data_IF_660002171027
#
_entry.id   IF_660002171027
#
_cell.length_a   1.000
_cell.length_b   1.000
_cell.length_c   1.000
_cell.angle_alpha   90.00
_cell.angle_beta   90.00
_cell.angle_gamma   90.00
#
_symmetry.space_group_name_H-M   'P 1'
#
loop_
_entity.id
_entity.type
_entity.pdbx_description
1 polymer ?
#
# COMPACT_ATOMS: atom_id res chain seq x y z
N UNK A 1 -26.84 6.65 18.92
CA UNK A 1 -27.97 7.99 18.58
C UNK A 1 -27.14 9.34 18.20
N UNK A 2 -27.83 9.71 17.48
CA UNK A 2 -27.47 11.34 16.89
C UNK A 2 -26.64 12.22 17.82
N UNK A 3 -26.55 12.22 19.44
CA UNK A 3 -25.79 12.89 20.25
C UNK A 3 -24.45 12.07 20.22
N UNK A 4 -24.46 10.68 19.78
CA UNK A 4 -22.91 10.18 19.85
C UNK A 4 -22.91 9.57 21.43
N UNK A 5 -24.13 9.78 21.96
CA UNK A 5 -24.39 8.77 23.50
C UNK A 5 -24.13 7.06 23.06
N UNK A 6 -23.60 6.51 23.61
CA UNK A 6 -23.22 4.73 23.83
C UNK A 6 -24.10 4.35 24.77
N UNK A 7 -25.24 4.24 23.92
CA UNK A 7 -26.64 3.36 24.58
C UNK A 7 -26.56 1.54 24.70
N UNK A 8 -25.44 1.28 23.81
CA UNK A 8 -25.69 -0.41 24.25
C UNK A 8 -23.89 -1.28 24.28
N UNK A 9 -23.27 -1.59 25.05
CA UNK A 9 -22.28 -2.19 24.86
C UNK A 9 -22.00 -3.74 25.01
N UNK A 10 -21.51 -4.42 24.14
CA UNK A 10 -21.82 -5.70 24.43
C UNK A 10 -20.19 -6.41 24.41
N UNK A 11 -20.05 -7.15 25.17
CA UNK A 11 -18.65 -8.24 25.27
C UNK A 11 -18.98 -9.47 24.89
N UNK A 12 -18.14 -10.18 24.17
CA UNK A 12 -18.35 -11.38 23.54
C UNK A 12 -16.72 -11.92 23.38
N UNK A 13 -17.14 -13.25 24.11
CA UNK A 13 -16.20 -14.38 24.39
C UNK A 13 -15.47 -15.24 22.91
N UNK A 14 -16.17 -15.63 22.85
CA UNK A 14 -16.09 -16.45 21.41
C UNK A 14 -17.15 -15.71 20.02
N UNK A 15 -16.93 -16.20 18.55
CA UNK A 15 -17.31 -15.78 17.69
C UNK A 15 -17.04 -16.70 16.50
N UNK A 16 -17.86 -17.14 16.14
CA UNK A 16 -17.59 -18.29 15.18
C UNK A 16 -18.52 -17.87 14.04
N UNK A 17 -18.16 -17.92 12.64
CA UNK A 17 -18.72 -18.09 11.74
C UNK A 17 -18.94 -18.95 11.04
N UNK A 18 -20.26 -19.48 10.43
CA UNK A 18 -21.22 -20.64 9.81
C UNK A 18 -21.27 -20.68 8.09
N UNK A 19 -20.60 -19.38 7.55
CA UNK A 19 -20.93 -19.56 6.32
C UNK A 19 -22.02 -18.43 6.02
N UNK A 20 -22.92 -17.85 6.97
CA UNK A 20 -23.74 -17.10 6.36
C UNK A 20 -23.94 -15.66 7.69
N UNK A 21 -23.58 -15.95 8.67
CA UNK A 21 -24.10 -15.48 9.83
C UNK A 21 -22.50 -15.64 11.01
N UNK A 22 -22.18 -15.13 12.10
CA UNK A 22 -21.46 -15.27 13.16
C UNK A 22 -22.60 -15.66 14.76
N UNK A 23 -21.73 -16.84 14.77
CA UNK A 23 -22.84 -17.22 16.25
C UNK A 23 -21.39 -17.00 17.02
N UNK A 24 -22.64 -16.59 17.93
CA UNK A 24 -21.47 -16.06 19.07
C UNK A 24 -21.97 -16.48 20.34
N UNK A 25 -20.69 -16.56 21.88
CA UNK A 25 -20.71 -17.61 22.68
C UNK A 25 -20.62 -16.56 23.97
N UNK A 26 -21.15 -16.77 24.80
CA UNK A 26 -20.41 -15.64 26.13
C UNK A 26 -20.54 -14.64 26.26
N UNK A 27 -22.02 -13.83 25.54
CA UNK A 27 -22.35 -12.62 24.99
C UNK A 27 -22.92 -12.44 26.70
N UNK A 28 -21.94 -10.57 26.58
CA UNK A 28 -22.58 -10.05 27.94
C UNK A 28 -22.77 -8.89 27.37
N UNK A 29 -23.73 -8.23 27.45
CA UNK A 29 -24.55 -6.84 27.39
C UNK A 29 -24.84 -5.75 28.63
N UNK A 30 -24.45 -4.49 28.06
CA UNK A 30 -25.00 -3.28 29.19
C UNK A 30 -25.55 -2.67 28.56
N UNK A 31 -26.73 -2.12 28.82
CA UNK A 31 -27.52 -0.64 28.86
C UNK A 31 -26.91 0.64 29.57
N UNK A 32 -26.67 1.58 28.83
CA UNK A 32 -25.95 2.90 29.53
C UNK A 32 -28.23 3.66 30.12
N UNK A 33 -28.97 3.46 29.79
CA UNK A 33 -30.09 4.08 29.92
C UNK A 33 -31.06 3.32 30.98
N UNK A 34 -30.38 1.94 31.03
CA UNK A 34 -31.13 1.34 32.27
C UNK A 34 -30.06 0.72 32.77
N UNK A 35 -30.05 0.58 34.14
CA UNK A 35 -29.23 -0.59 34.42
C UNK A 35 -30.04 -1.58 34.85
N UNK A 36 -30.35 -2.41 34.34
CA UNK A 36 -31.10 -3.29 33.83
C UNK A 36 -30.78 -4.45 33.11
N UNK A 37 -30.45 -5.81 33.30
CA UNK A 37 -29.63 -6.76 32.49
C UNK A 37 -30.49 -7.86 31.79
N UNK A 38 -31.36 -7.01 31.18
CA UNK A 38 -33.17 -7.78 30.60
C UNK A 38 -32.93 -7.20 29.26
N UNK A 39 -31.49 -7.49 28.46
CA UNK A 39 -31.17 -7.01 26.97
C UNK A 39 -31.04 -8.55 26.18
N UNK A 40 -31.48 -8.80 25.55
CA UNK A 40 -32.03 -10.08 25.05
C UNK A 40 -30.70 -10.96 24.22
N UNK A 41 -30.34 -12.17 24.78
CA UNK A 41 -28.82 -12.33 24.53
C UNK A 41 -28.56 -12.48 22.69
N UNK A 42 -27.62 -11.70 22.40
CA UNK A 42 -27.18 -11.91 21.07
C UNK A 42 -26.44 -12.85 20.72
N UNK A 43 -27.37 -14.19 20.15
CA UNK A 43 -27.04 -15.10 19.75
C UNK A 43 -26.15 -14.89 18.36
N UNK A 44 -27.17 -14.72 17.33
CA UNK A 44 -26.41 -14.37 16.25
C UNK A 44 -25.98 -12.59 15.83
N UNK A 45 -25.09 -12.75 15.13
CA UNK A 45 -24.32 -11.07 14.93
C UNK A 45 -24.67 -11.10 13.30
N UNK A 46 -25.60 -10.82 12.33
CA UNK A 46 -25.87 -10.45 11.31
C UNK A 46 -25.49 -9.70 10.89
N UNK A 47 -23.93 -9.86 10.19
CA UNK A 47 -23.05 -8.74 9.76
C UNK A 47 -23.17 -9.28 8.39
N UNK A 48 -22.99 -8.05 7.21
CA UNK A 48 -22.07 -8.36 6.36
C UNK A 48 -20.34 -8.38 6.08
N UNK A 49 -19.69 -8.33 7.14
CA UNK A 49 -18.69 -8.52 7.88
C UNK A 49 -18.23 -10.15 8.04
N UNK A 50 -17.45 -10.60 6.75
CA UNK A 50 -17.13 -12.02 6.48
C UNK A 50 -15.69 -11.71 7.54
N UNK A 51 -15.15 -13.36 7.71
CA UNK A 51 -13.80 -13.37 7.93
C UNK A 51 -12.83 -12.83 6.97
N UNK A 52 -13.36 -13.03 6.24
CA UNK A 52 -11.73 -12.67 4.96
C UNK A 52 -12.29 -10.98 5.08
N UNK A 53 -13.65 -10.48 5.02
CA UNK A 53 -13.28 -9.25 5.31
C UNK A 53 -12.79 -8.61 6.53
N UNK A 54 -12.35 -9.42 7.60
CA UNK A 54 -12.23 -8.73 8.53
C UNK A 54 -10.39 -9.06 8.38
N UNK A 55 -10.46 -10.20 8.00
CA UNK A 55 -9.04 -10.31 8.48
C UNK A 55 -8.01 -9.17 6.75
N UNK A 56 -8.83 -8.65 5.82
CA UNK A 56 -8.42 -7.65 5.30
C UNK A 56 -8.68 -6.05 5.30
N UNK A 57 -9.00 -6.03 6.88
CA UNK A 57 -9.43 -5.03 7.62
C UNK A 57 -7.90 -4.91 8.48
N UNK A 58 -7.76 -6.07 8.85
CA UNK A 58 -6.84 -6.25 9.76
C UNK A 58 -5.19 -6.50 8.73
N UNK A 59 -5.51 -6.12 7.86
CA UNK A 59 -4.07 -6.63 6.79
C UNK A 59 -3.16 -5.02 6.41
N UNK A 60 -1.90 -4.97 5.65
CA UNK A 60 -1.46 -3.72 5.75
C UNK A 60 -1.78 -3.73 4.30
N UNK A 61 -2.04 -2.68 3.88
CA UNK A 61 -1.97 -1.62 2.46
C UNK A 61 -1.51 -2.64 1.53
N UNK A 62 -0.05 -2.94 1.98
CA UNK A 62 0.31 -3.22 0.70
C UNK A 62 0.18 -4.38 -0.09
N UNK A 63 -0.28 -5.38 0.80
CA UNK A 63 -0.47 -6.87 0.68
C UNK A 63 -2.25 -7.02 0.34
N UNK A 64 -2.59 -6.02 0.04
CA UNK A 64 -4.43 -6.04 -0.52
C UNK A 64 -4.45 -6.51 -1.79
N UNK A 65 -5.12 -6.53 -2.57
CA UNK A 65 -5.72 -6.65 -3.93
C UNK A 65 -5.92 -5.03 -4.49
N UNK A 66 -5.54 -5.11 -5.75
CA UNK A 66 -6.02 -3.83 -6.28
C UNK A 66 -7.71 -3.17 -6.16
N UNK A 67 -8.11 -4.12 -6.26
CA UNK A 67 -9.57 -3.90 -5.97
C UNK A 67 -9.80 -3.70 -4.71
N UNK A 68 -9.37 -4.45 -3.23
CA UNK A 68 -9.44 -3.53 -2.26
C UNK A 68 -8.91 -2.43 -1.79
N UNK A 69 -7.92 -2.34 -2.61
CA UNK A 69 -6.91 -0.72 -1.87
C UNK A 69 -7.70 0.36 -2.40
N UNK A 70 -8.27 0.05 -3.97
CA UNK A 70 -9.05 1.20 -4.23
C UNK A 70 -10.53 1.00 -3.74
N UNK A 71 -10.98 0.19 -2.73
CA UNK A 71 -12.23 0.23 -1.93
C UNK A 71 -11.90 1.27 -0.68
N UNK A 72 -10.68 0.67 -0.16
CA UNK A 72 -10.21 1.32 1.23
C UNK A 72 -9.68 3.01 1.43
N UNK A 73 -9.38 3.61 -0.37
CA UNK A 73 -8.95 4.70 -0.41
C UNK A 73 -9.85 5.42 -0.33
N UNK A 74 -11.32 5.42 -0.06
CA UNK A 74 -12.32 6.19 0.14
C UNK A 74 -12.51 6.62 1.65
N UNK A 75 -12.67 7.91 1.72
CA UNK A 75 -12.83 8.57 2.95
C UNK A 75 -13.91 7.84 3.98
N UNK A 76 -13.66 7.17 5.08
CA UNK A 76 -15.30 6.99 5.82
C UNK A 76 -15.37 5.69 5.69
N UNK A 77 -14.64 5.01 4.64
CA UNK A 77 -14.23 3.33 4.88
C UNK A 77 -12.99 3.02 6.31
N UNK A 78 -13.43 1.34 6.18
CA UNK A 78 -12.79 0.90 7.79
C UNK A 78 -11.59 0.23 7.31
N UNK A 79 -10.65 0.68 7.57
CA UNK A 79 -9.09 -0.30 7.22
C UNK A 79 -7.96 -0.07 8.14
N UNK A 80 -7.21 -0.45 8.20
CA UNK A 80 -5.99 -0.74 8.96
C UNK A 80 -5.22 0.50 9.53
N UNK A 81 -4.90 1.29 8.32
CA UNK A 81 -4.50 2.20 8.15
C UNK A 81 -4.97 3.50 7.31
N UNK A 82 -4.35 4.82 7.41
CA UNK A 82 -5.72 5.48 6.67
C UNK A 82 -5.47 5.69 5.57
N UNK A 83 -6.97 6.47 4.94
CA UNK A 83 -7.39 6.36 3.18
C UNK A 83 -6.23 7.06 2.15
N UNK A 84 -5.07 7.50 2.84
CA UNK A 84 -4.17 7.73 1.60
C UNK A 84 -3.51 6.72 1.19
N UNK A 85 -2.98 6.36 2.48
CA UNK A 85 -1.85 5.10 2.84
C UNK A 85 -2.01 4.00 1.96
N UNK A 86 -3.72 4.06 1.33
CA UNK A 86 -4.39 2.67 0.70
C UNK A 86 -4.07 3.71 -0.99
N UNK A 87 -3.67 4.72 -1.07
CA UNK A 87 -4.14 6.05 -1.92
C UNK A 87 -2.93 5.39 -2.50
N UNK A 88 -1.81 5.72 -2.11
CA UNK A 88 -0.51 5.45 -2.31
C UNK A 88 -0.34 4.22 -2.94
N UNK A 89 -0.44 3.15 -2.23
CA UNK A 89 -0.32 1.85 -2.48
C UNK A 89 -0.70 1.35 -3.96
N UNK A 90 -2.38 1.60 -4.14
CA UNK A 90 -2.67 1.23 -5.52
C UNK A 90 -1.72 1.92 -6.21
N UNK A 91 -1.60 3.55 -6.00
CA UNK A 91 -0.63 4.60 -7.40
C UNK A 91 0.59 3.90 -7.76
N UNK A 92 0.93 3.70 -6.19
CA UNK A 92 2.62 3.12 -6.89
C UNK A 92 2.78 1.47 -7.40
N UNK A 93 1.27 0.60 -7.36
CA UNK A 93 1.68 -0.98 -7.53
C UNK A 93 1.01 -0.47 -8.75
N UNK A 94 0.37 0.03 -9.73
CA UNK A 94 0.59 1.02 -10.99
C UNK A 94 1.69 1.39 -11.51
N UNK A 95 2.45 2.47 -10.73
CA UNK A 95 3.27 2.37 -11.62
C UNK A 95 4.41 1.61 -11.52
N UNK A 96 4.57 0.65 -10.90
CA UNK A 96 5.31 -0.22 -10.73
C UNK A 96 6.21 -0.89 -12.31
N UNK A 97 5.32 -1.08 -13.56
CA UNK A 97 6.05 -1.64 -14.53
C UNK A 97 6.54 -0.37 -15.51
N UNK A 98 6.26 0.65 -15.10
CA UNK A 98 6.80 2.05 -15.79
C UNK A 98 8.36 1.90 -14.98
N UNK A 99 8.45 1.83 -13.56
CA UNK A 99 9.82 1.92 -13.10
C UNK A 99 10.54 0.68 -13.86
N UNK A 100 10.01 -0.22 -13.84
CA UNK A 100 10.87 -1.56 -14.70
C UNK A 100 11.43 -0.81 -16.12
N UNK A 101 10.81 -0.26 -16.84
CA UNK A 101 11.00 0.50 -18.06
C UNK A 101 11.76 1.51 -17.71
N UNK A 102 11.92 2.61 -17.18
CA UNK A 102 12.78 3.72 -16.75
C UNK A 102 14.09 2.78 -16.50
N UNK A 103 14.06 1.73 -15.49
CA UNK A 103 15.02 0.65 -15.21
C UNK A 103 16.23 0.43 -16.36
N UNK A 104 15.25 -0.36 -17.23
CA UNK A 104 15.65 -0.77 -18.19
C UNK A 104 16.30 0.23 -19.41
N UNK A 105 15.71 1.72 -19.63
CA UNK A 105 16.22 2.94 -20.74
C UNK A 105 17.75 3.11 -19.81
N UNK A 106 17.76 3.26 -18.70
CA UNK A 106 19.21 3.51 -17.81
C UNK A 106 19.76 2.29 -17.79
N UNK A 107 19.58 1.09 -18.31
CA UNK A 107 20.57 0.29 -18.92
C UNK A 107 21.51 0.10 -20.08
N UNK A 108 20.80 0.93 -21.03
CA UNK A 108 21.48 1.00 -22.48
C UNK A 108 22.72 2.33 -22.40
N UNK A 109 22.79 3.15 -21.98
CA UNK A 109 23.84 4.15 -22.26
C UNK A 109 24.68 3.28 -21.18
N UNK A 110 24.32 2.57 -19.97
CA UNK A 110 25.51 1.75 -19.34
C UNK A 110 26.58 0.94 -20.09
N UNK A 111 25.54 -0.03 -20.62
CA UNK A 111 26.09 -0.86 -21.99
C UNK A 111 26.93 -0.54 -22.96
N UNK A 112 26.38 0.94 -23.79
CA UNK A 112 27.24 1.51 -24.79
C UNK A 112 28.53 1.87 -24.03
N UNK A 113 28.27 2.78 -23.16
CA UNK A 113 29.60 3.30 -22.24
C UNK A 113 30.66 1.96 -21.91
N UNK A 114 30.23 0.95 -22.03
CA UNK A 114 31.56 0.01 -21.35
C UNK A 114 32.11 -0.61 -22.48
N UNK A 115 31.72 -0.61 -23.78
CA UNK A 115 32.33 -1.33 -24.57
C UNK A 115 33.85 -0.49 -25.40
N UNK A 116 34.21 0.76 -24.47
CA UNK A 116 35.07 1.08 -24.60
C UNK A 116 36.38 0.79 -23.32
N UNK A 117 35.79 -0.05 -22.72
CA UNK A 117 36.89 -0.56 -21.14
C UNK A 117 35.89 -2.24 -21.12
N UNK A 118 37.63 -2.92 -21.64
CA UNK A 118 37.01 -4.56 -21.52
C UNK A 118 37.13 -5.37 -20.22
N UNK A 119 36.16 -5.03 -19.75
CA UNK A 119 35.68 -5.25 -18.77
C UNK A 119 33.67 -4.71 -18.17
N UNK A 120 33.05 -5.73 -18.90
CA UNK A 120 31.51 -6.16 -18.65
C UNK A 120 31.52 -6.15 -17.12
N UNK A 121 32.18 -6.02 -16.51
CA UNK A 121 31.72 -6.58 -14.80
C UNK A 121 31.73 -4.67 -14.26
N UNK A 122 32.05 -3.92 -14.73
CA UNK A 122 31.74 -2.16 -14.54
C UNK A 122 30.51 -1.93 -14.51
N UNK A 123 30.14 -2.62 -15.80
CA UNK A 123 28.38 -2.24 -16.53
C UNK A 123 27.81 -3.00 -15.14
N UNK A 124 27.77 -4.01 -14.60
CA UNK A 124 26.78 -4.92 -13.90
C UNK A 124 27.25 -4.17 -12.86
N UNK A 125 28.28 -3.87 -12.39
CA UNK A 125 28.29 -3.20 -11.04
C UNK A 125 27.51 -2.03 -11.10
N UNK A 126 27.98 -1.66 -11.93
CA UNK A 126 26.62 -0.28 -12.31
C UNK A 126 25.30 -0.36 -12.12
N UNK A 127 24.85 -1.38 -12.78
CA UNK A 127 23.65 -1.81 -13.17
C UNK A 127 23.28 -2.26 -11.81
N UNK A 128 23.60 -2.90 -11.00
CA UNK A 128 23.34 -3.02 -9.45
C UNK A 128 23.17 -2.03 -8.50
N UNK A 129 24.15 -0.92 -8.50
CA UNK A 129 24.05 0.49 -8.28
C UNK A 129 22.79 0.71 -8.20
N UNK A 130 22.94 1.64 -9.54
CA UNK A 130 21.81 2.40 -9.82
C UNK A 130 20.25 1.77 -9.49
N UNK A 131 20.32 0.15 -9.81
CA UNK A 131 18.69 0.06 -9.49
C UNK A 131 18.72 -0.08 -7.65
N UNK A 132 19.62 -0.57 -7.13
CA UNK A 132 19.55 -0.32 -5.50
C UNK A 132 19.71 0.98 -5.20
N UNK A 133 19.72 2.29 -5.56
CA UNK A 133 19.82 3.65 -5.38
C UNK A 133 18.21 3.88 -5.83
N UNK A 134 17.79 3.59 -7.21
CA UNK A 134 16.32 3.72 -7.14
C UNK A 134 15.61 3.03 -5.98
N UNK A 135 15.94 1.44 -5.33
CA UNK A 135 15.07 0.99 -4.52
C UNK A 135 15.05 1.78 -3.11
N UNK A 136 16.16 2.58 -2.77
CA UNK A 136 16.08 2.95 -1.77
C UNK A 136 15.31 4.48 -1.61
N UNK A 137 15.60 5.19 -3.08
CA UNK A 137 14.82 6.29 -2.93
C UNK A 137 13.48 6.32 -3.21
N UNK A 138 13.21 5.16 -3.83
CA UNK A 138 11.28 4.76 -3.76
C UNK A 138 10.87 4.32 -2.58
N UNK A 139 11.46 3.48 -1.38
CA UNK A 139 11.47 2.95 -0.24
C UNK A 139 11.00 4.25 0.39
N UNK A 140 12.02 5.03 1.00
CA UNK A 140 12.23 6.12 1.49
C UNK A 140 11.15 7.14 1.46
N UNK A 141 10.65 7.53 0.07
CA UNK A 141 9.43 8.00 -0.28
C UNK A 141 8.33 7.45 -0.08
N UNK A 142 8.45 6.04 -0.13
CA UNK A 142 7.34 5.17 0.05
C UNK A 142 6.71 5.75 1.69
N UNK A 143 7.66 5.55 2.56
CA UNK A 143 7.70 5.56 3.57
C UNK A 143 6.91 6.85 4.16
N UNK A 144 7.32 8.01 3.58
CA UNK A 144 7.05 9.67 3.56
C UNK A 144 5.73 9.36 3.40
N UNK A 145 5.58 8.78 2.58
CA UNK A 145 3.98 9.55 1.60
C UNK A 145 2.79 8.64 2.58
N UNK A 146 3.37 7.33 3.33
CA UNK A 146 2.26 6.43 3.78
C UNK A 146 1.84 7.23 5.40
N UNK A 147 3.42 8.26 6.02
CA UNK A 147 3.36 8.82 7.20
C UNK A 147 2.80 10.11 6.93
N UNK A 148 1.93 10.45 5.78
CA UNK A 148 1.58 11.56 5.36
C UNK A 148 2.41 12.64 5.41
N UNK A 149 3.99 12.45 5.53
CA UNK A 149 4.71 13.36 5.22
C UNK A 149 4.87 14.02 3.90
N UNK A 150 4.28 13.64 3.07
CA UNK A 150 4.40 14.24 1.59
C UNK A 150 3.30 13.84 0.42
N UNK A 151 2.92 14.57 -0.03
CA UNK A 151 2.13 14.06 -1.51
C UNK A 151 2.28 13.14 -2.00
N UNK A 152 1.13 12.11 -2.08
CA UNK A 152 1.45 10.72 -3.05
C UNK A 152 2.23 10.54 -4.37
N UNK A 153 1.35 11.92 -5.32
CA UNK A 153 1.75 12.30 -6.43
C UNK A 153 3.20 12.05 -6.68
N UNK A 154 3.76 13.20 -5.98
CA UNK A 154 5.13 13.53 -5.68
C UNK A 154 6.05 12.51 -5.26
N UNK A 155 5.74 11.86 -3.93
CA UNK A 155 6.46 10.40 -3.99
C UNK A 155 6.51 9.75 -4.71
N UNK A 156 5.76 9.20 -5.69
CA UNK A 156 5.75 8.56 -6.51
C UNK A 156 6.74 8.68 -8.01
N UNK A 157 6.12 10.43 -8.35
CA UNK A 157 6.89 10.93 -9.72
C UNK A 157 8.16 11.04 -9.28
N UNK A 158 8.93 11.50 -8.33
CA UNK A 158 10.12 11.56 -8.00
C UNK A 158 11.13 10.63 -8.87
N UNK A 159 10.94 9.59 -7.93
CA UNK A 159 11.85 8.59 -8.34
C UNK A 159 12.15 8.32 -10.05
N UNK A 160 10.59 7.80 -10.44
CA UNK A 160 10.55 7.50 -11.54
C UNK A 160 11.45 8.92 -12.56
N UNK A 161 10.83 10.17 -12.39
CA UNK A 161 11.71 11.21 -13.33
C UNK A 161 12.81 11.33 -12.89
N UNK A 162 13.34 11.23 -12.13
CA UNK A 162 14.92 11.07 -11.56
C UNK A 162 15.42 10.42 -12.50
N UNK A 163 15.13 9.35 -12.44
CA UNK A 163 15.84 8.35 -12.99
C UNK A 163 15.25 8.00 -14.68
N UNK A 164 14.46 8.30 -15.01
CA UNK A 164 14.21 8.73 -16.51
C UNK A 164 14.87 9.60 -17.12
N UNK A 165 15.07 11.19 -16.41
CA UNK A 165 15.85 12.22 -17.05
C UNK A 165 17.04 11.37 -16.84
N UNK A 166 17.89 11.11 -15.66
CA UNK A 166 19.29 10.36 -16.01
C UNK A 166 19.75 9.66 -17.57
N UNK A 167 18.68 8.60 -17.53
CA UNK A 167 18.46 7.26 -18.15
C UNK A 167 18.87 8.57 -19.55
N UNK A 168 17.36 9.26 -19.80
CA UNK A 168 17.88 9.58 -21.02
C UNK A 168 18.69 10.81 -21.42
N UNK A 169 19.22 11.64 -20.62
CA UNK A 169 20.43 12.36 -20.71
C UNK A 169 21.61 11.80 -20.79
N UNK A 170 22.05 10.36 -20.21
CA UNK A 170 23.12 9.71 -20.58
C UNK A 170 22.93 9.45 -22.01
N UNK A 171 21.58 8.53 -22.15
CA UNK A 171 21.64 7.77 -23.17
C UNK A 171 21.81 8.82 -24.77
N UNK A 172 20.95 10.04 -24.82
CA UNK A 172 21.28 11.04 -25.74
C UNK A 172 23.23 11.69 -25.38
N UNK A 173 23.39 11.96 -24.55
CA UNK A 173 25.31 11.87 -24.38
C UNK A 173 25.94 11.28 -25.20
N UNK A 174 25.94 9.83 -25.29
CA UNK A 174 26.41 8.74 -25.35
C UNK A 174 26.03 8.74 -26.80
N UNK A 175 25.60 8.89 -27.47
CA UNK A 175 24.95 9.29 -29.08
C UNK A 175 25.37 10.33 -29.53
N UNK A 176 25.49 11.43 -28.55
CA UNK A 176 26.28 13.00 -29.39
C UNK A 176 27.94 12.50 -28.58
N UNK A 177 28.89 12.08 -28.39
CA UNK A 177 29.89 11.45 -28.92
C UNK A 177 30.48 10.52 -29.50
N UNK A 178 29.37 10.09 -30.00
CA UNK A 178 29.43 8.86 -31.21
C UNK A 178 29.53 9.48 -32.29
N UNK A 179 29.46 10.68 -33.00
CA UNK A 179 29.63 11.43 -33.98
C UNK A 179 30.56 12.30 -33.91
#
# INVERSE_FOLDING_TARGET
>A
NEDGETTIVSWIDKAQYNGNAWSLTGVKRLSTEQNDVSVPPLSVWESEQTPTSIAKLAADPRDLALKDMRQFRIAGNSGSEPSFAYGFWYLHRITRPLAALILLLCAIPIMQKTEREDTGDKALVIGIVTGFAYLIIDGALSTFATSGGISIGWAIAFPLVLFGVLGGFLSLKSEALSL
#
